data_IF_452916706275
#
_entry.id   IF_452916706275
#
_cell.length_a   1.000
_cell.length_b   1.000
_cell.length_c   1.000
_cell.angle_alpha   90.00
_cell.angle_beta   90.00
_cell.angle_gamma   90.00
#
_symmetry.space_group_name_H-M   'P 1'
#
loop_
_entity.id
_entity.type
_entity.pdbx_description
1 polymer ?
#
# COMPACT_ATOMS: atom_id res chain seq x y z
N UNK A 1 1.37 19.50 -13.74
CA UNK A 1 0.11 19.05 -13.07
C UNK A 1 0.00 17.96 -13.95
N UNK A 2 0.62 16.48 -12.83
CA UNK A 2 0.24 15.10 -13.98
C UNK A 2 -0.96 15.62 -14.26
N UNK A 3 -1.16 14.28 -15.43
CA UNK A 3 -2.36 13.49 -16.58
C UNK A 3 -2.79 12.49 -15.61
N UNK A 4 -3.49 12.18 -15.95
CA UNK A 4 -4.64 10.89 -15.56
C UNK A 4 -3.71 9.64 -15.46
N UNK A 5 -3.08 9.67 -16.83
CA UNK A 5 -2.77 8.20 -16.57
C UNK A 5 -0.97 8.16 -16.16
N UNK A 6 -0.28 9.12 -15.85
CA UNK A 6 0.90 9.84 -14.94
C UNK A 6 0.55 9.25 -13.60
N UNK A 7 -0.74 10.04 -12.87
CA UNK A 7 -1.15 9.81 -11.71
C UNK A 7 -1.65 8.16 -11.60
N UNK A 8 -2.07 7.22 -12.48
CA UNK A 8 -2.69 6.07 -12.46
C UNK A 8 -1.01 5.02 -12.28
N UNK A 9 -0.36 5.28 -13.19
CA UNK A 9 1.00 4.72 -13.48
C UNK A 9 1.74 4.97 -11.97
N UNK A 10 1.64 6.22 -11.53
CA UNK A 10 2.30 6.32 -9.80
C UNK A 10 2.06 5.49 -8.67
N UNK A 11 0.24 5.31 -9.10
CA UNK A 11 -0.46 4.56 -7.90
C UNK A 11 -0.02 2.73 -8.13
N UNK A 12 -0.11 2.64 -8.92
CA UNK A 12 0.48 1.20 -9.21
C UNK A 12 2.03 1.19 -8.77
N UNK A 13 2.92 1.87 -9.24
CA UNK A 13 4.03 1.17 -8.58
C UNK A 13 4.30 2.10 -7.01
N UNK A 14 3.55 2.48 -6.34
CA UNK A 14 3.33 2.73 -4.88
C UNK A 14 2.58 1.80 -4.27
N UNK A 15 2.32 0.48 -5.34
CA UNK A 15 1.55 -0.57 -4.42
C UNK A 15 2.71 -1.66 -4.06
N UNK A 16 4.27 -1.31 -4.79
CA UNK A 16 5.47 -2.19 -4.78
C UNK A 16 5.80 -1.44 -2.80
N UNK A 17 5.36 -0.29 -2.51
CA UNK A 17 5.84 0.00 -1.28
C UNK A 17 4.89 -0.69 -0.02
N UNK A 18 4.22 -1.43 -0.11
CA UNK A 18 3.36 -2.19 0.43
C UNK A 18 4.16 -2.99 1.28
N UNK A 19 4.71 -2.67 2.39
CA UNK A 19 5.77 -3.80 2.98
C UNK A 19 5.01 -4.69 3.54
N UNK A 20 6.02 -6.35 3.62
CA UNK A 20 5.15 -7.46 3.63
C UNK A 20 4.84 -7.72 5.15
N UNK A 21 3.75 -8.70 5.54
CA UNK A 21 3.49 -9.18 7.06
C UNK A 21 4.65 -9.49 7.37
N UNK A 22 4.41 -8.88 9.01
CA UNK A 22 6.29 -8.48 9.33
C UNK A 22 6.25 -9.81 10.44
N UNK A 23 5.40 -10.62 10.58
CA UNK A 23 4.99 -11.97 11.02
C UNK A 23 5.62 -12.85 10.61
N UNK A 24 5.16 -13.26 9.23
CA UNK A 24 5.32 -14.40 8.54
C UNK A 24 5.82 -13.64 6.82
N UNK A 25 5.84 -12.75 6.74
CA UNK A 25 6.27 -12.43 5.42
C UNK A 25 5.88 -12.56 4.08
N UNK A 26 4.37 -12.94 4.06
CA UNK A 26 3.39 -12.63 3.50
C UNK A 26 3.37 -11.63 2.61
N UNK A 27 3.34 -11.28 1.41
CA UNK A 27 2.86 -10.50 0.72
C UNK A 27 1.70 -10.54 0.29
N UNK A 28 0.83 -9.06 1.11
CA UNK A 28 -0.82 -8.83 1.14
C UNK A 28 -0.95 -8.10 0.41
N UNK A 29 -2.47 -7.78 -0.14
CA UNK A 29 -2.46 -7.08 -0.92
C UNK A 29 -3.43 -5.49 -0.41
N UNK A 30 -3.54 -4.40 -0.85
CA UNK A 30 -4.44 -2.98 -0.71
C UNK A 30 -5.60 -3.94 -0.31
N UNK A 31 -5.85 -3.58 1.17
CA UNK A 31 -7.26 -3.91 1.75
C UNK A 31 -7.05 -4.83 2.59
N UNK A 32 -6.72 -5.49 2.54
CA UNK A 32 -6.16 -6.69 3.45
C UNK A 32 -6.16 -6.13 5.18
N UNK A 33 -6.76 -5.81 5.68
CA UNK A 33 -6.72 -5.41 7.57
C UNK A 33 -5.96 -6.65 8.23
N UNK A 34 -5.73 -7.68 7.57
CA UNK A 34 -4.95 -9.26 8.50
C UNK A 34 -4.55 -9.40 7.23
N UNK A 35 -3.70 -10.17 7.57
CA UNK A 35 -2.42 -10.83 7.10
C UNK A 35 -3.19 -12.03 6.42
N UNK A 36 -3.37 -13.07 5.20
CA UNK A 36 -4.31 -14.05 4.93
C UNK A 36 -4.06 -15.37 5.26
N UNK A 37 -2.24 -15.05 5.53
CA UNK A 37 -1.90 -16.04 6.08
C UNK A 37 -1.63 -16.56 7.36
N UNK A 38 -1.13 -15.09 8.62
CA UNK A 38 -1.27 -15.88 9.82
C UNK A 38 -2.52 -14.97 10.70
N UNK A 39 -3.46 -14.16 9.91
CA UNK A 39 -4.20 -13.30 10.83
C UNK A 39 -3.53 -11.78 11.53
N UNK A 40 -2.15 -11.86 11.01
CA UNK A 40 -1.48 -10.84 11.75
C UNK A 40 -2.31 -9.45 11.60
N UNK A 41 -2.81 -8.47 12.26
CA UNK A 41 -2.89 -7.01 11.61
C UNK A 41 -1.98 -6.57 10.73
N UNK A 42 -2.87 -5.75 9.55
CA UNK A 42 -1.83 -5.09 8.83
C UNK A 42 -2.25 -3.55 8.90
N UNK A 43 -3.15 -3.31 9.25
CA UNK A 43 -4.15 -1.85 9.51
C UNK A 43 -2.70 -0.96 9.11
N UNK A 44 -1.73 -0.47 10.17
CA UNK A 44 -1.39 0.73 10.37
C UNK A 44 -0.41 0.64 9.28
N UNK A 45 -0.23 -0.17 8.86
CA UNK A 45 1.27 -0.27 7.39
C UNK A 45 0.12 0.01 6.09
N UNK A 46 -1.09 -0.39 6.27
CA UNK A 46 -1.66 -0.22 5.33
C UNK A 46 -2.46 1.29 5.05
N UNK A 47 -2.23 1.73 6.68
CA UNK A 47 -2.54 3.45 6.72
C UNK A 47 -1.69 4.39 6.45
N UNK A 48 0.13 3.53 6.68
CA UNK A 48 1.17 4.31 6.32
C UNK A 48 1.29 4.52 4.58
N UNK A 49 0.83 3.16 4.24
CA UNK A 49 1.11 3.35 2.81
C UNK A 49 -0.18 4.35 2.18
N UNK A 50 -0.94 4.38 2.72
CA UNK A 50 -2.27 5.23 1.64
C UNK A 50 -1.64 6.81 2.37
N UNK A 51 -1.18 6.60 3.51
CA UNK A 51 -0.60 8.65 3.36
C UNK A 51 0.56 9.00 2.13
N UNK A 52 1.44 7.62 2.31
CA UNK A 52 2.48 7.80 0.97
C UNK A 52 1.68 8.02 -0.18
N UNK A 53 0.84 7.42 -0.29
CA UNK A 53 0.01 7.72 -1.61
C UNK A 53 -0.62 9.13 -1.60
N UNK A 54 -1.32 9.49 -1.07
CA UNK A 54 -1.84 10.89 -0.81
C UNK A 54 -0.90 11.64 -1.22
N UNK A 55 -0.19 11.94 -0.02
CA UNK A 55 1.16 12.52 -0.08
C UNK A 55 1.71 12.56 -1.51
N UNK A 56 1.92 11.93 -2.46
CA UNK A 56 2.92 11.91 -3.75
C UNK A 56 1.52 12.05 -5.03
N UNK A 57 0.22 11.93 -4.37
CA UNK A 57 -0.88 12.13 -5.79
C UNK A 57 -1.15 13.91 -5.88
N UNK A 58 -1.33 14.10 -4.71
CA UNK A 58 -2.10 15.84 -4.10
C UNK A 58 -1.04 17.03 -3.72
N UNK A 59 0.14 16.46 -3.86
CA UNK A 59 1.84 17.39 -3.25
C UNK A 59 1.89 17.89 -4.41
#
# INVERSE_FOLDING_TARGET
MMNISEKTQLLINLMDHIPPCAKCGMRWSTGDYECPHCGEDQYEKLYQWAELVIEQLFK
#
